data_IF_731172751035
#
_entry.id   IF_731172751035
#
_cell.length_a   1.000
_cell.length_b   1.000
_cell.length_c   1.000
_cell.angle_alpha   90.00
_cell.angle_beta   90.00
_cell.angle_gamma   90.00
#
_symmetry.space_group_name_H-M   'P 1'
#
loop_
_entity.id
_entity.type
_entity.pdbx_description
1 polymer ?
#
# COMPACT_ATOMS: atom_id res chain seq x y z
N UNK A 1 -32.53 -48.45 16.52
CA UNK A 1 -32.27 -47.87 15.18
C UNK A 1 -32.60 -46.44 15.99
N UNK A 2 -31.81 -45.14 15.63
CA UNK A 2 -31.35 -44.44 14.75
C UNK A 2 -33.07 -42.94 15.00
N UNK A 3 -32.27 -41.64 14.64
CA UNK A 3 -32.86 -40.25 14.96
C UNK A 3 -33.63 -39.72 16.26
N UNK A 4 -33.62 -38.22 16.34
CA UNK A 4 -32.36 -37.80 15.32
C UNK A 4 -32.95 -36.64 16.50
N UNK A 5 -32.26 -35.44 16.96
CA UNK A 5 -33.04 -34.58 16.92
C UNK A 5 -32.51 -33.07 16.33
N UNK A 6 -33.86 -32.77 16.28
CA UNK A 6 -34.16 -31.14 15.27
C UNK A 6 -33.27 -29.81 16.36
N UNK A 7 -32.49 -29.51 15.81
CA UNK A 7 -31.89 -28.35 15.87
C UNK A 7 -32.66 -27.39 15.09
N UNK A 8 -33.15 -25.97 15.76
CA UNK A 8 -33.70 -24.98 15.37
C UNK A 8 -32.89 -23.89 15.28
N UNK A 9 -32.06 -23.22 14.41
CA UNK A 9 -31.06 -21.71 15.04
C UNK A 9 -31.73 -21.01 13.90
N UNK A 10 -32.62 -19.86 14.62
CA UNK A 10 -33.12 -18.52 13.92
C UNK A 10 -32.44 -17.44 15.23
N UNK A 11 -31.33 -16.96 14.26
CA UNK A 11 -31.45 -15.62 13.20
C UNK A 11 -32.47 -14.75 13.98
N UNK A 12 -31.62 -13.73 14.17
CA UNK A 12 -30.92 -12.57 14.34
C UNK A 12 -32.13 -12.13 13.71
N UNK A 13 -32.29 -10.90 14.31
CA UNK A 13 -32.75 -9.43 14.05
C UNK A 13 -33.11 -8.33 14.96
N UNK A 14 -32.51 -7.18 14.79
CA UNK A 14 -33.64 -6.47 15.47
C UNK A 14 -32.70 -6.62 17.41
N UNK A 15 -31.30 -5.29 17.25
CA UNK A 15 -30.66 -4.67 17.96
C UNK A 15 -30.17 -3.45 17.38
N UNK A 16 -30.84 -2.05 17.37
CA UNK A 16 -30.33 -1.11 17.92
C UNK A 16 -29.11 -0.93 16.45
N UNK A 17 -29.04 -0.17 15.26
CA UNK A 17 -28.94 1.39 14.49
C UNK A 17 -30.03 2.29 15.85
N UNK A 18 -28.65 3.08 16.08
CA UNK A 18 -28.31 4.60 16.98
C UNK A 18 -26.85 4.52 16.58
N UNK A 19 -26.70 6.13 15.45
CA UNK A 19 -27.45 7.43 15.25
C UNK A 19 -26.79 8.14 16.23
N UNK A 20 -25.62 8.61 16.23
CA UNK A 20 -24.89 9.73 17.15
C UNK A 20 -23.80 10.13 16.27
N UNK A 21 -23.42 11.43 15.32
CA UNK A 21 -23.51 12.34 15.20
C UNK A 21 -22.40 13.04 15.83
N UNK A 22 -21.96 14.26 15.54
CA UNK A 22 -21.05 15.27 15.75
C UNK A 22 -19.69 14.61 15.33
N UNK A 23 -18.55 15.76 14.72
CA UNK A 23 -18.16 17.00 14.75
C UNK A 23 -17.43 17.32 13.60
N UNK A 24 -18.33 18.33 12.83
CA UNK A 24 -17.34 19.42 11.49
C UNK A 24 -17.17 20.20 12.58
N UNK A 25 -15.68 20.76 11.97
CA UNK A 25 -15.53 21.73 12.14
C UNK A 25 -14.51 22.92 13.03
N UNK A 26 -13.17 22.89 12.59
CA UNK A 26 -12.40 24.46 12.95
C UNK A 26 -11.36 24.79 12.21
N UNK A 27 -11.50 25.54 11.35
CA UNK A 27 -10.69 26.07 10.41
C UNK A 27 -9.90 27.22 11.06
N UNK A 28 -8.54 27.42 11.57
CA UNK A 28 -8.21 28.92 11.63
C UNK A 28 -6.80 28.91 12.12
N UNK A 29 -5.83 29.25 11.04
CA UNK A 29 -5.36 30.02 10.76
C UNK A 29 -4.18 30.71 11.75
N UNK A 30 -3.62 30.38 11.96
CA UNK A 30 -2.47 31.01 12.71
C UNK A 30 -1.08 31.77 11.84
N UNK A 31 -1.25 32.95 11.48
CA UNK A 31 0.10 33.49 11.17
C UNK A 31 1.14 33.75 12.03
N UNK A 32 2.17 33.84 10.67
CA UNK A 32 3.58 34.35 11.49
C UNK A 32 3.79 36.09 11.42
N UNK A 33 4.25 36.66 12.38
CA UNK A 33 4.79 37.81 12.64
C UNK A 33 6.57 37.81 11.88
N UNK A 34 6.10 38.48 10.73
CA UNK A 34 7.14 39.39 10.38
C UNK A 34 8.70 39.55 11.20
N UNK A 35 9.79 39.61 10.11
CA UNK A 35 10.82 40.52 10.33
C UNK A 35 11.51 40.47 9.45
N UNK A 36 11.49 41.74 8.86
CA UNK A 36 12.11 42.76 7.71
C UNK A 36 13.33 42.28 7.91
N UNK A 37 14.69 42.05 6.52
CA UNK A 37 16.07 42.41 6.63
C UNK A 37 16.03 43.22 5.29
N UNK A 38 16.03 44.12 4.62
CA UNK A 38 16.67 44.65 3.59
C UNK A 38 18.18 44.86 3.51
N UNK A 39 18.98 43.66 2.41
CA UNK A 39 19.82 44.08 2.49
C UNK A 39 20.36 43.65 1.13
N UNK A 40 20.77 44.89 0.13
CA UNK A 40 21.10 45.30 -0.74
C UNK A 40 21.75 44.52 -2.43
N UNK A 41 21.02 44.48 -3.63
CA UNK A 41 21.81 44.11 -4.35
C UNK A 41 22.87 44.21 -4.85
N UNK A 42 24.06 43.14 -4.97
CA UNK A 42 25.59 43.58 -5.96
C UNK A 42 25.10 42.44 -7.05
N UNK A 43 24.79 43.07 -8.03
CA UNK A 43 25.54 42.61 -9.77
C UNK A 43 26.45 41.52 -10.05
N UNK A 44 25.94 40.23 -10.38
CA UNK A 44 27.18 39.49 -11.03
C UNK A 44 26.14 38.25 -11.71
N UNK A 45 26.61 38.61 -13.41
CA UNK A 45 26.61 38.13 -14.29
C UNK A 45 25.49 36.83 -14.47
N UNK A 46 24.48 36.62 -15.66
CA UNK A 46 24.42 35.60 -15.80
C UNK A 46 25.21 34.83 -16.69
N UNK A 47 25.74 33.65 -16.26
CA UNK A 47 26.47 32.67 -16.95
C UNK A 47 25.12 31.80 -17.47
N UNK A 48 24.91 31.80 -18.79
CA UNK A 48 23.60 30.90 -19.53
C UNK A 48 24.59 29.60 -19.72
N UNK A 49 24.40 28.46 -18.59
CA UNK A 49 24.44 27.26 -18.68
C UNK A 49 23.36 26.32 -18.93
N UNK A 50 22.41 26.85 -19.75
CA UNK A 50 21.31 26.47 -20.22
C UNK A 50 21.88 25.14 -21.27
N UNK A 51 21.83 24.05 -21.11
CA UNK A 51 22.67 22.84 -21.99
C UNK A 51 22.58 21.39 -21.48
N UNK A 52 22.22 21.21 -20.38
CA UNK A 52 22.26 19.22 -19.94
C UNK A 52 20.75 19.12 -18.99
N UNK A 53 20.21 19.84 -19.08
CA UNK A 53 18.88 18.95 -18.68
C UNK A 53 17.91 17.80 -18.85
N UNK A 54 17.94 18.19 -20.78
CA UNK A 54 16.91 16.74 -20.70
C UNK A 54 17.78 15.67 -20.67
N UNK A 55 18.81 14.98 -21.34
CA UNK A 55 19.31 13.55 -20.73
C UNK A 55 19.21 13.37 -19.54
N UNK A 56 18.92 14.11 -18.00
CA UNK A 56 18.87 13.47 -16.65
C UNK A 56 17.53 13.17 -16.59
N UNK A 57 16.42 12.98 -17.47
CA UNK A 57 14.70 12.94 -17.01
C UNK A 57 14.53 11.39 -17.15
N UNK A 58 15.68 10.89 -18.41
CA UNK A 58 15.25 9.52 -18.75
C UNK A 58 16.38 8.54 -18.16
N UNK A 59 17.19 8.84 -17.93
CA UNK A 59 18.35 8.12 -16.75
C UNK A 59 17.66 7.95 -15.14
N UNK A 60 16.73 8.97 -14.58
CA UNK A 60 16.16 8.83 -13.38
C UNK A 60 15.04 7.96 -13.61
N UNK A 61 14.72 7.54 -14.46
CA UNK A 61 13.47 7.17 -15.18
C UNK A 61 13.41 5.79 -14.81
N UNK A 62 14.72 5.32 -15.76
CA UNK A 62 14.99 4.00 -15.86
C UNK A 62 15.68 3.24 -14.68
N UNK A 63 16.14 4.49 -13.54
CA UNK A 63 16.38 3.96 -12.48
C UNK A 63 15.68 3.91 -11.51
N UNK A 64 14.68 4.81 -11.24
CA UNK A 64 13.27 3.75 -10.91
C UNK A 64 12.30 3.36 -11.17
N UNK A 65 12.27 2.80 -12.57
CA UNK A 65 11.71 1.62 -12.95
C UNK A 65 12.48 -0.10 -12.38
N UNK A 66 13.57 0.37 -12.14
CA UNK A 66 14.77 -0.68 -11.52
C UNK A 66 14.53 -0.72 -10.19
N UNK A 67 14.32 -0.15 -9.27
CA UNK A 67 14.04 -0.01 -7.61
C UNK A 67 13.17 -0.37 -7.89
N UNK A 68 11.74 0.06 -8.31
CA UNK A 68 10.72 -0.18 -8.20
C UNK A 68 10.56 -2.00 -8.74
N UNK A 69 11.06 -2.74 -9.44
CA UNK A 69 11.11 -3.59 -10.00
C UNK A 69 11.60 -4.41 -8.49
N UNK A 70 12.84 -4.56 -8.06
CA UNK A 70 13.54 -5.40 -6.99
C UNK A 70 12.94 -4.95 -5.82
N UNK A 71 12.06 -4.29 -5.85
CA UNK A 71 10.92 -3.85 -4.27
C UNK A 71 10.02 -4.83 -4.75
N UNK A 72 9.25 -4.48 -5.94
CA UNK A 72 8.25 -6.08 -6.02
C UNK A 72 8.89 -7.38 -6.21
N UNK A 73 9.79 -7.76 -6.42
CA UNK A 73 10.65 -9.23 -6.54
C UNK A 73 10.74 -9.27 -4.67
N UNK A 74 11.15 -8.21 -4.03
CA UNK A 74 11.49 -8.39 -2.76
C UNK A 74 10.12 -8.87 -2.35
N UNK A 75 8.89 -7.99 -2.51
CA UNK A 75 7.40 -8.05 -1.47
C UNK A 75 6.86 -9.44 -2.17
N UNK A 76 7.52 -9.68 -3.27
CA UNK A 76 6.95 -11.56 -3.94
C UNK A 76 7.52 -12.22 -3.04
N UNK A 77 8.89 -12.23 -2.62
CA UNK A 77 9.46 -13.41 -2.09
C UNK A 77 9.06 -13.83 -0.30
N UNK A 78 8.69 -12.19 -0.25
CA UNK A 78 8.19 -12.22 1.27
C UNK A 78 6.87 -12.90 1.71
N UNK A 79 5.57 -12.56 0.58
CA UNK A 79 4.07 -13.15 0.46
C UNK A 79 4.82 -14.64 0.48
N UNK A 80 5.89 -15.40 -0.44
CA UNK A 80 5.99 -16.74 -0.65
C UNK A 80 6.32 -17.02 0.67
N UNK A 81 7.09 -17.04 1.98
CA UNK A 81 7.69 -16.85 2.98
C UNK A 81 6.45 -16.98 3.27
N UNK A 82 5.76 -16.19 3.90
CA UNK A 82 4.27 -15.85 4.69
C UNK A 82 3.02 -17.33 4.08
N UNK A 83 3.35 -17.26 3.37
CA UNK A 83 2.59 -18.63 2.14
C UNK A 83 3.21 -19.81 3.11
N UNK A 84 4.66 -20.04 3.03
CA UNK A 84 5.62 -21.67 2.84
C UNK A 84 5.44 -21.40 4.90
N UNK A 85 5.45 -20.65 5.64
CA UNK A 85 5.41 -20.88 7.17
C UNK A 85 3.74 -20.84 7.83
N UNK A 86 3.17 -20.61 7.24
CA UNK A 86 1.88 -20.53 7.20
C UNK A 86 1.50 -22.46 7.03
N UNK A 87 1.66 -22.76 5.49
CA UNK A 87 1.80 -24.27 5.16
C UNK A 87 2.64 -25.16 5.97
N UNK A 88 3.94 -24.72 6.69
CA UNK A 88 4.27 -25.37 7.51
C UNK A 88 3.72 -25.84 8.52
N UNK A 89 3.02 -24.92 9.18
CA UNK A 89 2.41 -24.52 10.74
C UNK A 89 1.19 -25.32 10.95
N UNK A 90 -0.04 -25.23 9.60
CA UNK A 90 -0.80 -25.94 9.28
C UNK A 90 -0.61 -27.28 9.19
N UNK A 91 -0.04 -27.69 8.69
CA UNK A 91 0.80 -29.32 8.43
C UNK A 91 1.14 -29.77 9.50
N UNK A 92 1.81 -28.86 11.06
CA UNK A 92 2.27 -29.64 11.93
C UNK A 92 1.07 -29.60 13.08
N UNK A 93 0.10 -28.86 12.85
CA UNK A 93 -1.02 -29.09 13.52
C UNK A 93 -2.35 -29.77 12.61
N UNK A 94 -2.11 -30.05 12.02
CA UNK A 94 -3.43 -31.48 11.12
C UNK A 94 -4.62 -30.19 10.82
N UNK A 95 -4.20 -28.99 10.04
CA UNK A 95 -5.26 -28.29 10.21
C UNK A 95 -5.99 -27.94 8.82
N UNK A 96 -7.31 -27.93 8.83
CA UNK A 96 -7.66 -28.34 7.88
C UNK A 96 -7.61 -27.56 6.17
N UNK A 97 -7.29 -28.16 4.73
CA UNK A 97 -6.87 -27.41 3.92
C UNK A 97 -8.11 -26.10 4.16
N UNK A 98 -9.35 -26.25 4.07
CA UNK A 98 -10.43 -24.75 4.14
C UNK A 98 -9.69 -24.22 5.02
N UNK A 99 -9.44 -24.17 6.31
CA UNK A 99 -8.77 -23.27 7.39
C UNK A 99 -7.68 -22.18 6.93
N UNK A 100 -6.57 -23.13 6.18
CA UNK A 100 -5.39 -22.24 5.91
C UNK A 100 -5.82 -21.36 4.74
N UNK A 101 -6.31 -21.65 4.06
CA UNK A 101 -7.07 -21.06 2.09
C UNK A 101 -7.80 -19.80 2.79
N UNK A 102 -8.41 -19.53 4.77
CA UNK A 102 -9.04 -18.36 4.66
C UNK A 102 -8.17 -17.63 5.54
N UNK A 103 -7.07 -18.67 6.01
CA UNK A 103 -6.17 -17.54 7.02
C UNK A 103 -5.17 -17.00 6.42
N UNK A 104 -5.00 -17.34 4.79
CA UNK A 104 -4.34 -17.10 3.90
C UNK A 104 -4.84 -15.98 2.99
N UNK A 105 -6.22 -16.15 2.81
CA UNK A 105 -7.15 -14.93 2.39
C UNK A 105 -7.76 -13.97 3.48
N UNK A 106 -7.42 -14.01 4.33
CA UNK A 106 -7.15 -13.16 5.59
C UNK A 106 -6.24 -12.18 6.48
N UNK A 107 -4.90 -13.00 5.79
CA UNK A 107 -3.66 -12.23 6.57
C UNK A 107 -3.05 -11.18 6.22
N UNK A 108 -3.73 -9.96 7.31
CA UNK A 108 -3.56 -8.99 6.86
C UNK A 108 -2.06 -8.25 6.27
N UNK A 109 -0.92 -9.14 6.68
CA UNK A 109 0.50 -8.67 5.43
C UNK A 109 0.06 -9.11 4.42
N UNK A 110 -0.42 -10.36 3.76
CA UNK A 110 -0.75 -10.62 2.19
C UNK A 110 -1.53 -9.25 1.60
N UNK A 111 -2.73 -9.16 2.58
CA UNK A 111 -3.60 -7.52 1.59
C UNK A 111 -2.59 -6.70 1.72
N UNK A 112 -1.63 -6.25 2.75
CA UNK A 112 -1.03 -5.20 2.48
C UNK A 112 0.30 -5.21 1.31
N UNK A 113 0.70 -6.30 1.03
CA UNK A 113 1.81 -6.65 0.17
C UNK A 113 0.74 -6.39 -1.45
N UNK A 114 -0.58 -7.31 -1.13
CA UNK A 114 -1.23 -7.16 -2.40
C UNK A 114 -1.15 -5.31 -2.90
N UNK A 115 -1.93 -5.17 -2.07
CA UNK A 115 -2.24 -3.26 -2.26
C UNK A 115 -0.86 -2.69 -2.74
N UNK A 116 0.57 -2.58 -2.32
CA UNK A 116 1.34 -2.57 -2.13
C UNK A 116 1.74 -2.69 -3.82
N UNK A 117 1.73 -3.75 -3.97
CA UNK A 117 2.16 -4.27 -5.34
C UNK A 117 1.20 -3.76 -6.65
N UNK A 118 0.14 -3.96 -6.16
CA UNK A 118 -0.51 -2.98 -7.17
C UNK A 118 -0.38 -1.49 -7.24
N UNK A 119 -0.01 -0.37 -6.67
CA UNK A 119 0.65 0.45 -6.32
C UNK A 119 1.98 0.50 -7.18
N UNK A 120 2.95 -0.43 -7.08
CA UNK A 120 4.03 -0.15 -7.40
C UNK A 120 4.20 -0.89 -9.29
N UNK A 121 2.90 -1.38 -9.76
CA UNK A 121 2.34 -1.74 -11.03
C UNK A 121 1.43 -0.90 -11.67
N UNK A 122 1.53 0.24 -10.71
CA UNK A 122 0.60 1.99 -11.43
C UNK A 122 2.03 2.69 -11.67
N UNK A 123 2.57 2.72 -10.68
CA UNK A 123 4.09 3.70 -10.67
C UNK A 123 4.71 2.73 -11.84
N UNK A 124 5.10 1.91 -12.21
CA UNK A 124 5.54 1.24 -13.69
C UNK A 124 4.73 1.53 -14.59
N UNK A 125 3.87 1.48 -14.54
CA UNK A 125 2.58 2.14 -16.16
C UNK A 125 2.33 3.57 -16.11
N UNK A 126 2.77 4.31 -15.33
CA UNK A 126 3.38 5.69 -15.58
C UNK A 126 4.00 5.77 -16.14
N UNK A 127 5.17 5.15 -15.35
CA UNK A 127 6.90 5.04 -16.08
C UNK A 127 6.97 4.19 -17.29
N UNK A 128 5.55 4.33 -17.78
CA UNK A 128 5.90 3.61 -19.50
C UNK A 128 6.67 2.21 -19.34
N UNK A 129 7.14 1.41 -18.11
CA UNK A 129 7.38 0.28 -18.53
C UNK A 129 6.78 -1.18 -18.39
N UNK A 130 7.14 -2.06 -19.23
CA UNK A 130 6.22 -3.15 -20.00
C UNK A 130 6.06 -3.92 -17.64
N UNK A 131 4.57 -3.76 -17.20
CA UNK A 131 4.51 -4.27 -16.41
C UNK A 131 4.36 -6.18 -16.84
N UNK A 132 5.32 -6.67 -16.21
CA UNK A 132 5.36 -8.07 -16.59
C UNK A 132 4.15 -8.68 -15.58
N UNK A 133 3.15 -8.77 -16.35
CA UNK A 133 2.07 -9.88 -15.98
C UNK A 133 2.20 -11.16 -16.37
N UNK A 134 2.86 -11.89 -15.26
CA UNK A 134 2.90 -13.64 -15.45
C UNK A 134 1.93 -13.95 -15.49
#
# INVERSE_FOLDING_TARGET
RILAKPVLKARHTMLRLSLIALLVGAAAAFAPPSAMHLRSPTLRAPVCRTGLHAVSMSAEKEERIAEVTEVMKELNEYRARIVTDTTEMAKKVKAKPRDLRKTLESHADILKIDQALEQLEAELEELGAPVTSS
#
